data_IF_140495162884
#
_entry.id   IF_140495162884
#
_cell.length_a   1.000
_cell.length_b   1.000
_cell.length_c   1.000
_cell.angle_alpha   90.00
_cell.angle_beta   90.00
_cell.angle_gamma   90.00
#
_symmetry.space_group_name_H-M   'P 1'
#
loop_
_entity.id
_entity.type
_entity.pdbx_description
1 polymer ?
#
# COMPACT_ATOMS: atom_id res chain seq x y z
N UNK A 1 8.67 13.60 -18.81
CA UNK A 1 8.11 13.94 -17.39
C UNK A 1 7.05 12.54 -18.10
N UNK A 2 7.04 11.21 -18.00
CA UNK A 2 5.98 10.03 -18.46
C UNK A 2 4.92 10.35 -16.86
N UNK A 3 3.77 10.72 -17.87
CA UNK A 3 2.32 10.76 -16.88
C UNK A 3 2.16 8.84 -16.84
N UNK A 4 2.55 8.37 -15.86
CA UNK A 4 1.89 6.68 -15.11
C UNK A 4 0.50 7.37 -15.17
N UNK A 5 -0.16 5.92 -15.47
CA UNK A 5 -1.62 6.01 -15.08
C UNK A 5 -1.63 5.93 -13.75
N UNK A 6 -0.85 5.39 -12.64
CA UNK A 6 -0.71 5.11 -11.22
C UNK A 6 -0.65 6.63 -10.57
N UNK A 7 -0.62 7.82 -11.14
CA UNK A 7 -0.10 9.19 -11.05
C UNK A 7 -1.43 9.35 -10.80
N UNK A 8 -2.10 9.31 -11.88
CA UNK A 8 -3.35 9.95 -12.35
C UNK A 8 -4.35 9.31 -11.12
N UNK A 9 -4.23 8.18 -10.48
CA UNK A 9 -5.37 7.62 -9.85
C UNK A 9 -4.93 8.68 -8.75
N UNK A 10 -3.34 8.57 -7.91
CA UNK A 10 -3.21 9.19 -6.83
C UNK A 10 -3.84 10.17 -6.47
N UNK A 11 -3.33 11.63 -7.77
CA UNK A 11 -3.77 12.53 -7.90
C UNK A 11 -5.55 12.76 -7.43
N UNK A 12 -5.97 12.12 -8.31
CA UNK A 12 -7.75 11.74 -8.11
C UNK A 12 -8.30 11.79 -6.55
N UNK A 13 -7.68 10.81 -5.95
CA UNK A 13 -7.88 10.13 -4.91
C UNK A 13 -7.25 10.81 -3.83
N UNK A 14 -6.24 11.81 -3.24
CA UNK A 14 -5.81 12.87 -2.97
C UNK A 14 -6.77 14.24 -3.01
N UNK A 15 -7.51 14.25 -3.95
CA UNK A 15 -8.51 15.50 -4.09
C UNK A 15 -10.01 15.06 -3.47
N UNK A 16 -10.21 13.89 -3.56
CA UNK A 16 -11.14 13.01 -3.06
C UNK A 16 -11.47 13.80 -1.73
N UNK A 17 -10.06 13.15 -0.91
CA UNK A 17 -10.36 12.80 0.50
C UNK A 17 -9.39 14.42 0.90
N UNK A 18 -9.37 15.45 0.08
CA UNK A 18 -8.06 16.16 0.97
C UNK A 18 -9.34 17.05 2.08
N UNK A 19 -10.32 16.99 1.79
CA UNK A 19 -11.23 17.62 3.12
C UNK A 19 -10.92 16.69 4.17
N UNK A 20 -11.34 15.57 4.32
CA UNK A 20 -11.48 14.37 5.11
C UNK A 20 -10.19 14.80 6.22
N UNK A 21 -9.07 14.66 4.98
CA UNK A 21 -7.55 14.71 5.72
C UNK A 21 -7.25 15.68 6.59
N UNK A 22 -7.72 16.60 5.54
CA UNK A 22 -7.66 18.24 6.46
C UNK A 22 -8.43 18.41 8.04
N UNK A 23 -8.83 17.41 8.10
CA UNK A 23 -9.85 17.67 9.21
C UNK A 23 -9.25 16.82 10.40
N UNK A 24 -8.48 16.02 10.44
CA UNK A 24 -7.40 15.28 11.54
C UNK A 24 -6.73 15.77 11.86
N UNK A 25 -6.42 15.86 13.10
CA UNK A 25 -5.13 16.05 14.30
C UNK A 25 -4.06 15.34 13.59
N UNK A 26 -2.97 15.46 12.52
CA UNK A 26 -2.34 15.25 11.76
C UNK A 26 -0.75 15.12 13.01
N UNK A 27 -1.23 15.49 14.00
CA UNK A 27 -0.23 15.47 15.48
C UNK A 27 -0.33 14.89 16.55
N UNK A 28 -1.76 14.08 15.92
CA UNK A 28 -2.11 12.87 17.22
C UNK A 28 -0.76 11.56 16.95
N UNK A 29 -0.62 11.93 18.93
CA UNK A 29 0.16 10.38 19.43
C UNK A 29 1.68 11.46 19.51
N UNK A 30 2.81 10.73 20.58
CA UNK A 30 3.61 11.42 21.05
C UNK A 30 4.40 10.19 20.62
N UNK A 31 5.72 10.60 20.32
CA UNK A 31 7.24 9.64 20.19
C UNK A 31 8.52 9.91 20.66
N UNK A 32 9.21 9.43 21.21
CA UNK A 32 10.58 9.71 21.94
C UNK A 32 11.52 9.66 20.79
N UNK A 33 12.70 10.63 20.41
CA UNK A 33 13.76 10.54 20.13
C UNK A 33 14.79 9.77 20.78
N UNK A 34 15.92 9.46 20.03
CA UNK A 34 17.24 8.79 20.78
C UNK A 34 17.96 8.91 21.99
N UNK A 35 17.59 10.93 22.46
CA UNK A 35 17.97 11.24 23.58
C UNK A 35 16.76 11.42 24.24
N UNK A 36 15.22 10.57 23.97
CA UNK A 36 14.39 10.78 24.94
C UNK A 36 13.14 11.65 25.20
N UNK A 37 13.75 13.08 24.53
CA UNK A 37 12.57 14.44 24.40
C UNK A 37 11.82 13.54 23.07
N UNK A 38 10.56 13.80 24.34
CA UNK A 38 9.21 13.52 23.68
C UNK A 38 8.64 14.70 22.25
N UNK A 39 8.30 14.35 21.25
CA UNK A 39 7.53 15.02 19.80
C UNK A 39 6.41 14.62 19.88
N UNK A 40 5.98 15.18 19.29
CA UNK A 40 4.49 15.07 18.43
C UNK A 40 4.78 14.23 17.25
N UNK A 41 3.80 13.12 17.03
CA UNK A 41 3.87 13.09 15.70
C UNK A 41 3.65 13.72 14.82
N UNK A 42 4.10 13.28 13.41
CA UNK A 42 3.97 13.87 12.16
C UNK A 42 3.26 12.42 11.36
N UNK A 43 1.79 13.05 11.13
CA UNK A 43 1.38 11.68 10.62
C UNK A 43 1.17 12.65 8.60
N UNK A 44 1.48 11.37 7.91
CA UNK A 44 1.40 12.02 6.41
C UNK A 44 0.10 10.63 5.86
N UNK A 45 -0.48 11.20 4.68
CA UNK A 45 -1.42 10.18 3.99
C UNK A 45 -0.39 9.31 3.23
N UNK A 46 -0.89 8.15 3.14
CA UNK A 46 -0.09 7.11 2.50
C UNK A 46 -1.81 6.55 1.38
N UNK A 47 -0.79 5.87 0.45
CA UNK A 47 -2.43 4.80 -0.20
C UNK A 47 -1.79 3.70 -0.51
N UNK A 48 -2.63 2.46 -0.72
CA UNK A 48 -2.33 1.69 -0.87
C UNK A 48 -2.17 1.46 -2.28
N UNK A 49 -1.66 0.10 -2.48
CA UNK A 49 -2.06 -0.47 -4.25
C UNK A 49 -2.79 -0.58 -4.57
N UNK A 50 -3.71 -0.72 -5.56
CA UNK A 50 -4.76 -0.81 -6.06
C UNK A 50 -5.32 -2.58 -5.85
N UNK A 51 -6.10 -2.61 -4.89
CA UNK A 51 -6.38 -3.72 -5.23
C UNK A 51 -8.21 -3.87 -6.04
N UNK A 52 -7.98 -5.49 -7.04
CA UNK A 52 -9.16 -5.11 -7.28
C UNK A 52 -10.28 -6.00 -6.55
N UNK A 53 -11.38 -4.66 -7.24
CA UNK A 53 -12.88 -5.14 -6.08
C UNK A 53 -13.48 -6.81 -5.93
N UNK A 54 -13.21 -7.16 -7.49
CA UNK A 54 -13.77 -8.52 -7.60
C UNK A 54 -12.47 -9.84 -7.94
N UNK A 55 -12.57 -10.72 -7.83
CA UNK A 55 -11.22 -11.33 -8.00
C UNK A 55 -11.99 -13.01 -7.88
N UNK A 56 -11.36 -13.51 -9.27
CA UNK A 56 -10.60 -13.43 -10.46
C UNK A 56 -11.34 -12.42 -11.42
N UNK A 57 -10.70 -11.41 -12.24
CA UNK A 57 -11.24 -10.15 -12.96
C UNK A 57 -12.18 -10.98 -14.02
N UNK A 58 -13.67 -10.57 -14.09
CA UNK A 58 -14.41 -11.08 -15.10
C UNK A 58 -15.25 -10.02 -15.86
N UNK A 59 -14.56 -8.56 -15.98
CA UNK A 59 -14.99 -7.59 -16.33
C UNK A 59 -14.89 -6.13 -16.30
N UNK A 60 -14.90 -5.56 -16.68
CA UNK A 60 -14.25 -3.99 -16.24
C UNK A 60 -13.49 -3.79 -15.09
N UNK A 61 -12.40 -3.89 -15.10
CA UNK A 61 -11.77 -3.71 -13.61
C UNK A 61 -12.21 -2.18 -12.50
N UNK A 62 -12.25 -2.77 -11.43
CA UNK A 62 -12.55 -1.62 -10.32
C UNK A 62 -11.59 -1.79 -9.32
N UNK A 63 -11.02 -1.25 -9.27
CA UNK A 63 -9.51 -0.80 -8.63
C UNK A 63 -10.27 -0.23 -6.78
N UNK A 64 -9.73 -0.92 -5.64
CA UNK A 64 -10.33 -0.63 -4.06
C UNK A 64 -8.64 0.26 -3.84
N UNK A 65 -8.52 1.10 -3.23
CA UNK A 65 -8.09 1.97 -2.63
C UNK A 65 -7.84 1.94 -1.17
N UNK A 66 -6.81 2.20 0.01
CA UNK A 66 -7.13 2.25 1.19
C UNK A 66 -6.02 3.02 1.41
N UNK A 67 -6.74 4.38 2.16
CA UNK A 67 -6.23 5.20 2.79
C UNK A 67 -5.57 5.42 3.93
N UNK A 68 -4.47 5.48 4.48
CA UNK A 68 -3.73 5.28 5.82
C UNK A 68 -2.60 6.30 6.30
N UNK A 69 -2.46 6.48 7.37
CA UNK A 69 -1.52 7.55 7.78
C UNK A 69 -0.22 6.46 8.30
N UNK A 70 0.82 7.28 7.54
CA UNK A 70 2.40 6.82 8.04
C UNK A 70 2.79 7.96 8.86
N UNK A 71 3.80 7.94 9.48
CA UNK A 71 4.97 8.72 9.87
C UNK A 71 6.50 8.15 10.04
N UNK A 72 7.88 8.40 10.00
CA UNK A 72 8.90 7.78 9.50
C UNK A 72 9.25 8.48 10.99
N UNK A 73 10.17 7.87 12.08
CA UNK A 73 11.09 8.06 13.08
C UNK A 73 12.27 7.44 12.14
N UNK A 74 13.18 8.84 12.27
CA UNK A 74 14.57 8.69 12.01
C UNK A 74 15.17 8.49 13.21
N UNK A 75 15.89 7.05 12.70
CA UNK A 75 17.09 6.49 14.06
C UNK A 75 18.26 6.09 13.39
N UNK A 76 18.95 6.11 14.21
CA UNK A 76 21.00 5.75 13.61
C UNK A 76 21.19 4.14 12.95
N UNK A 77 19.59 3.28 12.94
CA UNK A 77 20.01 1.97 11.69
C UNK A 77 18.57 1.89 10.57
N UNK A 78 18.35 3.09 10.57
CA UNK A 78 17.38 3.68 9.37
C UNK A 78 16.17 3.66 9.67
N UNK A 79 15.18 4.30 8.84
CA UNK A 79 13.51 4.85 9.69
C UNK A 79 12.99 3.95 10.36
N UNK A 80 11.97 3.82 11.55
CA UNK A 80 10.95 3.01 11.60
C UNK A 80 10.08 3.61 10.76
N UNK A 81 8.89 2.84 10.07
CA UNK A 81 7.76 2.96 9.51
C UNK A 81 6.80 2.57 10.07
N UNK A 82 5.86 3.77 10.96
CA UNK A 82 4.56 3.64 11.50
C UNK A 82 3.56 3.90 10.69
N UNK A 83 2.28 3.41 10.87
CA UNK A 83 1.40 3.26 10.19
C UNK A 83 0.02 3.16 11.44
N UNK A 84 -1.12 3.85 10.48
CA UNK A 84 -2.42 4.17 10.97
C UNK A 84 -3.25 2.43 10.65
N UNK A 85 -3.88 2.15 11.28
CA UNK A 85 -5.43 1.61 10.55
C UNK A 85 -6.08 2.08 9.08
N UNK A 86 -6.64 1.61 8.30
CA UNK A 86 -7.01 2.71 7.25
C UNK A 86 -8.16 3.23 7.49
N UNK A 87 -7.99 4.62 7.05
CA UNK A 87 -9.11 5.82 7.46
C UNK A 87 -10.48 6.22 6.68
N UNK A 88 -9.84 5.68 5.31
CA UNK A 88 -10.51 5.82 4.54
C UNK A 88 -10.67 4.37 2.82
N UNK A 89 -11.19 4.46 2.26
CA UNK A 89 -11.56 3.07 1.22
C UNK A 89 -12.03 4.63 -0.01
N UNK A 90 -11.62 4.42 -1.45
CA UNK A 90 -11.76 4.67 -2.40
C UNK A 90 -12.18 3.58 -3.48
N UNK A 91 -13.24 3.73 -4.30
CA UNK A 91 -13.37 2.41 -5.04
C UNK A 91 -13.50 2.84 -6.61
N UNK A 92 -12.50 3.17 -7.47
CA UNK A 92 -12.56 3.62 -9.13
C UNK A 92 -12.95 2.31 -9.62
N UNK A 93 -14.06 2.74 -10.82
CA UNK A 93 -14.61 1.70 -12.16
C UNK A 93 -14.68 2.89 -13.01
N UNK A 94 -14.47 2.14 -14.03
CA UNK A 94 -14.41 2.78 -15.35
C UNK A 94 -15.81 2.90 -15.83
N UNK A 95 -15.98 4.06 -16.27
CA UNK A 95 -16.88 4.92 -16.56
C UNK A 95 -18.24 5.37 -15.64
N UNK A 96 -17.82 5.00 -14.35
CA UNK A 96 -18.48 4.91 -13.05
C UNK A 96 -17.80 6.24 -12.38
N UNK A 97 -18.88 7.18 -10.80
CA UNK A 97 -18.52 7.98 -10.05
C UNK A 97 -17.28 7.30 -9.28
N UNK A 98 -16.36 8.06 -8.81
CA UNK A 98 -15.58 7.73 -7.77
C UNK A 98 -16.66 7.33 -6.15
N UNK A 99 -16.32 6.67 -5.49
CA UNK A 99 -16.80 5.65 -4.61
C UNK A 99 -16.07 6.04 -3.53
N UNK A 100 -16.13 7.25 -2.76
CA UNK A 100 -15.40 7.60 -1.13
C UNK A 100 -16.35 6.94 0.07
N UNK A 101 -15.55 6.36 1.14
CA UNK A 101 -16.30 5.79 2.48
C UNK A 101 -14.90 6.27 3.50
N UNK A 102 -15.55 6.73 4.37
CA UNK A 102 -14.90 7.09 5.45
C UNK A 102 -14.78 5.50 6.55
N UNK A 103 -13.84 5.01 6.83
CA UNK A 103 -13.74 3.98 8.01
C UNK A 103 -13.48 4.76 9.44
N UNK A 104 -12.76 5.76 9.31
CA UNK A 104 -12.57 6.33 10.77
C UNK A 104 -12.52 7.96 10.72
N UNK A 105 -13.01 8.52 11.77
CA UNK A 105 -12.80 10.18 11.93
C UNK A 105 -11.68 10.75 12.31
N UNK A 106 -10.50 9.98 12.90
CA UNK A 106 -9.51 10.36 13.30
C UNK A 106 -8.34 9.12 13.25
N UNK A 107 -7.38 10.04 13.54
CA UNK A 107 -6.02 8.92 12.93
C UNK A 107 -6.01 7.96 14.11
N UNK A 108 -6.16 6.72 14.23
CA UNK A 108 -5.79 5.93 15.34
C UNK A 108 -4.56 5.43 15.81
N UNK A 109 -3.92 5.11 16.89
CA UNK A 109 -2.92 4.52 17.27
C UNK A 109 -2.25 3.52 16.65
N UNK A 110 -0.83 3.70 16.21
CA UNK A 110 -0.08 3.02 15.62
C UNK A 110 -0.72 1.04 15.42
N UNK A 111 -0.83 1.10 14.09
CA UNK A 111 -1.19 -0.31 14.41
C UNK A 111 -0.09 -1.60 13.77
N UNK A 112 0.75 -0.72 13.24
CA UNK A 112 1.74 -1.42 12.89
C UNK A 112 3.19 -0.64 12.80
N UNK A 113 4.39 -1.15 13.06
CA UNK A 113 6.04 -0.67 13.12
C UNK A 113 6.86 -1.60 12.09
N UNK A 114 7.08 -0.88 10.52
CA UNK A 114 8.17 -1.81 10.25
C UNK A 114 9.30 -1.22 10.59
N UNK A 115 10.53 -1.85 10.85
CA UNK A 115 12.02 -1.76 11.67
C UNK A 115 12.96 -1.81 10.24
N UNK A 116 13.73 -1.22 10.01
CA UNK A 116 14.33 -1.10 9.21
C UNK A 116 15.30 -2.48 9.32
N UNK A 117 15.47 -3.88 8.55
CA UNK A 117 15.89 -4.50 8.60
C UNK A 117 17.33 -4.82 7.36
N UNK A 118 18.66 -5.18 8.27
CA UNK A 118 19.44 -5.42 6.98
C UNK A 118 18.92 -6.59 5.81
N UNK A 119 19.46 -5.56 4.76
CA UNK A 119 19.27 -6.89 3.88
C UNK A 119 20.73 -6.67 3.14
N UNK A 120 21.34 -7.99 2.28
CA UNK A 120 22.14 -7.63 1.57
C UNK A 120 22.41 -7.11 0.02
N UNK A 121 23.20 -6.65 -0.54
CA UNK A 121 23.08 -6.18 -1.82
C UNK A 121 22.52 -6.34 -3.00
N UNK A 122 22.39 -8.04 -2.86
CA UNK A 122 21.80 -8.72 -4.09
C UNK A 122 20.02 -8.77 -3.31
N UNK A 123 20.00 -8.86 -2.47
CA UNK A 123 18.66 -8.69 -1.45
C UNK A 123 18.07 -7.55 -2.19
N UNK A 124 18.46 -5.98 -2.07
CA UNK A 124 18.41 -4.83 -2.12
C UNK A 124 18.11 -4.73 -3.73
N UNK A 125 19.08 -5.17 -4.64
CA UNK A 125 18.70 -5.16 -6.11
C UNK A 125 17.52 -6.14 -6.61
N UNK A 126 17.60 -6.97 -6.21
CA UNK A 126 16.47 -7.76 -6.11
C UNK A 126 14.55 -6.99 -5.89
N UNK A 127 14.90 -6.17 -4.62
CA UNK A 127 13.55 -5.64 -3.80
C UNK A 127 13.72 -4.68 -4.95
N UNK A 128 14.58 -3.85 -5.53
CA UNK A 128 14.37 -2.67 -6.33
C UNK A 128 13.65 -2.88 -7.67
N UNK A 129 14.01 -4.52 -8.40
CA UNK A 129 13.93 -4.88 -9.64
C UNK A 129 12.57 -5.25 -9.37
N UNK A 130 11.95 -6.06 -8.03
CA UNK A 130 10.48 -6.27 -7.93
C UNK A 130 9.58 -4.68 -8.07
N UNK A 131 10.03 -3.99 -7.41
CA UNK A 131 9.30 -2.68 -7.41
C UNK A 131 9.37 -2.14 -8.69
N UNK A 132 10.17 -2.34 -9.40
CA UNK A 132 10.36 -1.37 -10.55
C UNK A 132 9.34 -2.54 -11.67
N UNK A 133 9.54 -3.35 -11.93
CA UNK A 133 8.93 -4.07 -12.88
C UNK A 133 7.13 -4.45 -12.35
N UNK A 134 7.19 -4.51 -11.04
CA UNK A 134 5.60 -4.39 -10.75
C UNK A 134 5.00 -2.95 -10.77
N UNK A 135 5.78 -1.76 -11.23
CA UNK A 135 5.10 -0.59 -10.82
C UNK A 135 4.75 -0.17 -12.48
N UNK A 136 5.47 -0.76 -13.58
CA UNK A 136 5.92 -1.21 -14.90
C UNK A 136 4.56 -1.86 -15.41
N UNK A 137 4.03 -2.92 -14.59
CA UNK A 137 2.96 -3.63 -15.26
C UNK A 137 1.30 -3.48 -14.45
N UNK A 138 1.61 -2.57 -13.20
CA UNK A 138 0.81 -2.23 -12.90
C UNK A 138 -0.39 -1.80 -13.61
N UNK A 139 -0.36 -0.54 -14.58
CA UNK A 139 -0.73 -0.35 -15.16
C UNK A 139 -2.22 -1.01 -16.29
N UNK A 140 -1.13 -2.04 -16.96
CA UNK A 140 -1.82 -3.10 -17.19
C UNK A 140 -2.46 -4.08 -16.54
N UNK A 141 -2.19 -4.52 -15.41
CA UNK A 141 -2.64 -5.18 -13.84
C UNK A 141 -4.34 -5.07 -13.82
N UNK A 142 -4.70 -3.24 -13.96
CA UNK A 142 -5.86 -2.67 -13.71
C UNK A 142 -6.68 -2.38 -14.33
N UNK A 143 -6.47 -2.98 -15.64
CA UNK A 143 -7.22 -3.64 -17.04
C UNK A 143 -7.25 -5.33 -17.44
N UNK A 144 -7.02 -5.65 -16.58
CA UNK A 144 -7.15 -7.24 -16.84
C UNK A 144 -8.76 -7.52 -16.83
N UNK A 145 -9.82 -8.17 -17.62
CA UNK A 145 -10.68 -8.77 -17.24
C UNK A 145 -10.48 -10.44 -17.58
N UNK A 146 -9.60 -10.83 -17.36
CA UNK A 146 -9.36 -11.92 -17.04
C UNK A 146 -7.91 -12.26 -16.54
N UNK A 147 -7.60 -13.13 -16.17
CA UNK A 147 -6.30 -13.74 -15.60
C UNK A 147 -5.16 -14.19 -17.53
N UNK A 148 -4.30 -13.13 -17.71
CA UNK A 148 -3.08 -13.45 -18.88
C UNK A 148 -2.89 -14.87 -18.68
N UNK A 149 -2.65 -15.73 -19.77
CA UNK A 149 -2.19 -16.84 -20.08
C UNK A 149 -0.31 -16.46 -20.05
N UNK A 150 0.22 -15.21 -19.97
CA UNK A 150 1.51 -14.73 -19.85
C UNK A 150 1.82 -15.15 -18.28
N UNK A 151 2.53 -16.41 -18.11
CA UNK A 151 3.24 -16.44 -17.30
C UNK A 151 4.40 -15.42 -16.30
N UNK A 152 4.70 -14.55 -16.99
CA UNK A 152 5.99 -13.66 -16.86
C UNK A 152 4.52 -12.01 -16.01
N UNK A 153 3.78 -12.01 -16.69
CA UNK A 153 2.85 -10.67 -16.10
C UNK A 153 1.98 -10.96 -15.03
N UNK A 154 1.82 -12.51 -15.08
CA UNK A 154 1.39 -12.50 -13.89
C UNK A 154 1.99 -12.65 -12.33
N UNK A 155 3.71 -13.27 -12.80
CA UNK A 155 4.63 -13.36 -11.73
C UNK A 155 5.42 -12.06 -11.40
N UNK A 156 5.23 -11.67 -12.14
CA UNK A 156 5.78 -9.61 -11.53
C UNK A 156 4.80 -9.23 -10.98
N UNK A 157 3.38 -9.31 -10.90
CA UNK A 157 2.26 -8.67 -10.25
C UNK A 157 2.38 -9.29 -8.96
N UNK A 158 2.19 -10.54 -9.03
CA UNK A 158 2.42 -11.27 -7.98
C UNK A 158 3.68 -11.50 -6.60
N UNK A 159 5.10 -11.18 -7.38
CA UNK A 159 5.80 -10.95 -6.63
C UNK A 159 5.72 -9.07 -6.38
N UNK A 160 4.82 -8.00 -6.88
CA UNK A 160 4.51 -6.98 -6.57
C UNK A 160 4.23 -6.93 -5.49
N UNK A 161 2.95 -7.53 -5.52
CA UNK A 161 2.16 -7.48 -4.26
C UNK A 161 2.53 -7.96 -3.01
N UNK A 162 2.81 -9.76 -3.13
CA UNK A 162 3.59 -10.39 -1.83
C UNK A 162 4.97 -9.45 -1.27
N UNK A 163 5.73 -8.59 -2.12
CA UNK A 163 6.82 -7.74 -1.25
C UNK A 163 6.46 -6.36 -0.62
N UNK A 164 4.92 -5.93 -1.37
CA UNK A 164 4.51 -4.82 -0.98
C UNK A 164 3.70 -5.67 0.99
N UNK A 165 3.09 -6.60 0.48
CA UNK A 165 2.35 -6.89 1.67
C UNK A 165 3.55 -7.53 2.69
N UNK A 166 4.53 -8.29 2.21
CA UNK A 166 5.94 -8.49 3.55
C UNK A 166 6.27 -6.85 4.13
N UNK A 167 6.31 -6.17 3.34
CA UNK A 167 6.92 -4.78 4.04
C UNK A 167 4.90 -4.12 4.88
N UNK A 168 4.18 -4.31 4.65
CA UNK A 168 3.09 -3.70 4.94
C UNK A 168 1.80 -4.40 5.59
N UNK A 169 1.83 -4.09 6.69
CA UNK A 169 1.18 -4.86 7.46
C UNK A 169 -0.61 -4.28 7.03
N UNK A 170 -0.50 -3.04 6.36
CA UNK A 170 -1.78 -2.87 6.09
C UNK A 170 -2.94 -3.58 5.39
N UNK A 171 -1.81 -4.72 4.31
CA UNK A 171 -2.34 -5.85 4.01
C UNK A 171 -3.18 -7.00 5.27
N UNK A 172 -2.85 -7.38 5.75
CA UNK A 172 -3.46 -7.95 7.13
C UNK A 172 -5.17 -6.82 7.06
N UNK A 173 -5.23 -6.10 7.40
CA UNK A 173 -6.34 -5.18 7.57
C UNK A 173 -7.27 -5.18 6.57
N UNK A 174 -6.93 -5.40 5.34
CA UNK A 174 -7.71 -5.66 4.14
C UNK A 174 -7.77 -6.84 3.87
N UNK A 175 -7.10 -7.80 4.25
CA UNK A 175 -6.99 -8.67 3.45
C UNK A 175 -8.58 -9.28 3.11
N UNK A 176 -9.75 -9.53 4.25
CA UNK A 176 -10.61 -9.90 3.90
C UNK A 176 -11.92 -9.44 2.89
N UNK A 177 -11.41 -8.02 2.71
CA UNK A 177 -12.23 -7.66 2.12
C UNK A 177 -11.85 -7.88 0.54
N UNK A 178 -10.55 -8.83 0.49
CA UNK A 178 -9.85 -8.96 -0.62
C UNK A 178 -9.41 -10.66 -0.66
N UNK A 179 -9.75 -11.37 -0.23
CA UNK A 179 -9.81 -12.84 0.47
C UNK A 179 -9.20 -13.50 -1.23
N UNK A 180 -10.07 -13.78 -2.11
CA UNK A 180 -10.22 -14.31 -3.33
C UNK A 180 -8.55 -14.32 -4.08
N UNK A 181 -8.32 -12.83 -4.18
CA UNK A 181 -7.60 -12.48 -4.64
C UNK A 181 -5.83 -12.15 -3.73
N UNK A 182 -5.42 -12.25 -2.58
CA UNK A 182 -5.00 -12.70 -1.30
C UNK A 182 -4.80 -14.24 -1.72
N UNK A 183 -5.62 -15.05 -1.64
CA UNK A 183 -5.53 -16.78 -1.70
C UNK A 183 -4.96 -16.76 -2.83
N UNK A 184 -5.28 -16.13 -4.12
CA UNK A 184 -4.40 -16.27 -5.61
C UNK A 184 -2.72 -15.87 -5.55
N UNK A 185 -3.10 -15.19 -4.55
CA UNK A 185 -1.08 -14.25 -4.55
C UNK A 185 -0.19 -15.55 -4.28
N UNK A 186 -1.01 -16.21 -2.98
CA UNK A 186 -0.51 -17.01 -2.46
C UNK A 186 1.02 -16.43 -1.74
N UNK A 187 1.03 -15.42 -1.20
CA UNK A 187 2.23 -14.94 -0.33
C UNK A 187 3.08 -15.99 1.01
N UNK A 188 4.57 -15.71 0.62
CA UNK A 188 4.71 -16.57 1.37
C UNK A 188 4.30 -16.07 2.80
N UNK A 189 4.72 -16.47 4.22
CA UNK A 189 4.58 -16.19 5.34
C UNK A 189 5.40 -14.96 5.72
N UNK A 190 5.44 -13.72 6.30
CA UNK A 190 6.24 -13.17 6.80
C UNK A 190 7.38 -13.24 7.86
N UNK A 191 7.72 -14.66 8.03
CA UNK A 191 8.28 -14.87 9.03
C UNK A 191 9.61 -15.53 8.54
N UNK A 192 9.64 -15.74 6.70
CA UNK A 192 10.46 -16.07 6.84
C UNK A 192 11.80 -15.47 5.88
N UNK A 193 11.77 -14.44 5.37
CA UNK A 193 12.23 -13.78 3.81
C UNK A 193 12.18 -11.99 4.03
N UNK A 194 13.15 -11.15 4.10
CA UNK A 194 12.81 -9.66 3.60
C UNK A 194 12.68 -9.19 2.53
N UNK A 195 13.08 -10.21 1.84
CA UNK A 195 13.03 -10.06 0.02
C UNK A 195 12.34 -10.72 -0.63
N UNK A 196 11.26 -11.04 -1.41
CA UNK A 196 11.46 -12.52 -1.95
C UNK A 196 12.38 -12.53 -2.76
N UNK A 197 13.27 -14.24 -2.85
CA UNK A 197 14.19 -14.83 -4.39
C UNK A 197 13.64 -14.50 -5.41
#
# INVERSE_FOLDING_TARGET
MKIDLSDSDSKLIQHLVREDWASFDKHAGRTRDFFGKEHDINWYMAISLPFPAEWPPQGPFASTYYLYAEYQECLLHGPNLSRSAPWAKVVLKEGELASKMLLATAIGPVVNREISVPISRSQADRKIQIIKDGQAELPNFIRWTSIPDRQREVKVIREYYCQWALSNRTADLIKDNHQAFFEWLSCPSRTSIPVLP
#
